data_IF_384429111113
#
_entry.id   IF_384429111113
#
_cell.length_a   1.000
_cell.length_b   1.000
_cell.length_c   1.000
_cell.angle_alpha   90.00
_cell.angle_beta   90.00
_cell.angle_gamma   90.00
#
_symmetry.space_group_name_H-M   'P 1'
#
loop_
_entity.id
_entity.type
_entity.pdbx_description
1 polymer ?
#
# COMPACT_ATOMS: atom_id res chain seq x y z
N UNK A 1 27.92 29.18 34.93
CA UNK A 1 27.10 27.78 35.00
C UNK A 1 26.09 27.80 34.02
N UNK A 2 26.43 27.44 32.43
CA UNK A 2 25.33 27.86 31.29
C UNK A 2 24.50 26.34 31.50
N UNK A 3 23.04 26.66 31.95
CA UNK A 3 22.14 25.47 32.08
C UNK A 3 21.70 25.18 30.56
N UNK A 4 22.34 23.88 29.95
CA UNK A 4 21.73 23.52 28.94
C UNK A 4 20.41 22.86 28.64
N UNK A 5 19.83 23.89 28.10
CA UNK A 5 18.25 23.84 27.53
C UNK A 5 18.51 21.86 27.11
N UNK A 6 17.62 21.30 27.86
CA UNK A 6 17.24 19.92 27.76
C UNK A 6 16.28 20.33 26.21
N UNK A 7 16.54 19.98 25.25
CA UNK A 7 15.97 19.77 24.19
C UNK A 7 14.62 19.22 24.06
N UNK A 8 13.87 19.56 24.24
CA UNK A 8 12.34 19.37 24.15
C UNK A 8 12.35 17.92 22.93
N UNK A 9 12.58 16.81 23.16
CA UNK A 9 12.06 16.17 21.93
C UNK A 9 10.86 16.06 21.48
N UNK A 10 11.11 15.98 19.37
CA UNK A 10 10.10 16.23 18.94
C UNK A 10 8.60 15.23 19.14
N UNK A 11 7.77 15.59 19.60
CA UNK A 11 6.46 14.83 19.36
C UNK A 11 6.52 13.69 18.42
N UNK A 12 6.55 12.63 18.41
CA UNK A 12 6.22 11.75 17.14
C UNK A 12 4.84 11.23 17.75
N UNK A 13 4.60 10.88 15.95
CA UNK A 13 3.12 9.68 16.02
C UNK A 13 3.22 8.39 16.08
N UNK A 14 2.57 7.68 16.94
CA UNK A 14 2.62 6.62 17.57
C UNK A 14 1.30 6.24 16.57
N UNK A 15 1.24 4.83 16.21
CA UNK A 15 -0.03 4.14 15.97
C UNK A 15 0.01 2.87 15.94
N UNK A 16 -1.11 2.57 16.33
CA UNK A 16 -1.36 0.84 16.10
C UNK A 16 -2.75 0.54 15.87
N UNK A 17 -2.84 0.00 14.76
CA UNK A 17 -4.14 -0.63 14.21
C UNK A 17 -3.98 -2.21 14.31
N UNK A 18 -5.59 -3.01 14.55
CA UNK A 18 -5.45 -4.64 14.91
C UNK A 18 -7.28 -5.04 14.55
N UNK A 19 -7.03 -5.70 13.14
CA UNK A 19 -8.32 -5.83 12.72
C UNK A 19 -8.32 -7.82 12.39
N UNK A 20 -9.11 -8.45 12.98
CA UNK A 20 -9.46 -10.13 12.78
C UNK A 20 -11.06 -10.15 12.59
N UNK A 21 -10.87 -10.46 11.81
CA UNK A 21 -12.47 -11.21 10.87
C UNK A 21 -12.42 -12.55 10.96
N UNK A 22 -13.97 -12.99 11.06
CA UNK A 22 -14.46 -14.23 10.34
C UNK A 22 -15.68 -14.46 10.16
N UNK A 23 -15.62 -15.35 9.29
CA UNK A 23 -16.61 -15.66 8.57
C UNK A 23 -18.25 -16.36 9.62
N UNK A 24 -18.97 -15.54 9.67
CA UNK A 24 -20.43 -16.24 10.47
C UNK A 24 -21.49 -15.52 9.40
N UNK A 25 -22.46 -17.12 9.53
CA UNK A 25 -23.78 -16.98 8.60
C UNK A 25 -23.64 -16.14 7.03
N UNK A 26 -22.38 -16.76 6.47
CA UNK A 26 -22.20 -16.86 5.19
C UNK A 26 -21.38 -15.20 5.09
N UNK A 27 -21.76 -14.32 6.08
CA UNK A 27 -20.63 -13.18 5.89
C UNK A 27 -19.55 -13.06 6.80
N UNK A 28 -18.94 -12.01 5.88
CA UNK A 28 -17.73 -11.48 7.12
C UNK A 28 -17.87 -10.21 8.02
N UNK A 29 -17.47 -11.07 9.33
CA UNK A 29 -17.79 -10.25 10.72
C UNK A 29 -16.44 -9.91 11.72
N UNK A 30 -16.67 -8.86 12.17
CA UNK A 30 -15.46 -8.40 13.16
C UNK A 30 -15.53 -10.07 14.19
N UNK A 31 -14.15 -10.16 14.04
CA UNK A 31 -13.73 -11.23 15.11
C UNK A 31 -13.00 -10.39 16.55
N UNK A 32 -12.09 -9.08 16.19
CA UNK A 32 -11.64 -8.60 16.85
C UNK A 32 -10.89 -6.96 16.23
N UNK A 33 -11.01 -6.19 17.08
CA UNK A 33 -10.62 -5.02 16.90
C UNK A 33 -10.06 -4.09 17.88
N UNK A 34 -8.91 -3.56 17.08
CA UNK A 34 -8.09 -2.67 18.29
C UNK A 34 -7.31 -1.47 17.47
N UNK A 35 -7.34 -0.28 18.43
CA UNK A 35 -6.61 0.72 17.54
C UNK A 35 -6.45 1.75 18.53
N UNK A 36 -4.98 2.15 18.77
CA UNK A 36 -4.43 3.01 19.42
C UNK A 36 -3.72 4.13 18.64
N UNK A 37 -3.24 5.15 19.71
CA UNK A 37 -2.78 6.66 19.09
C UNK A 37 -2.97 7.10 18.03
N UNK A 38 -2.16 7.36 16.82
CA UNK A 38 -2.67 8.03 15.90
C UNK A 38 -3.24 6.86 14.66
N UNK A 39 -3.49 5.71 14.48
CA UNK A 39 -4.26 4.49 14.15
C UNK A 39 -5.58 4.39 14.33
N UNK A 40 -6.50 4.68 13.45
CA UNK A 40 -8.01 4.11 13.16
C UNK A 40 -8.71 3.65 12.14
N UNK A 41 -9.25 2.47 12.60
CA UNK A 41 -9.97 1.35 11.32
C UNK A 41 -11.15 1.72 11.69
N UNK A 42 -12.37 2.43 10.31
CA UNK A 42 -13.41 2.36 9.94
C UNK A 42 -13.96 1.22 9.42
N UNK A 43 -15.38 0.68 9.19
CA UNK A 43 -15.84 -0.40 8.96
C UNK A 43 -17.44 0.21 8.58
N UNK A 44 -17.23 0.87 7.35
CA UNK A 44 -18.28 0.80 6.83
C UNK A 44 -19.39 -0.08 6.18
N UNK A 45 -20.74 -0.25 6.44
CA UNK A 45 -21.41 -0.71 6.02
C UNK A 45 -21.40 -1.43 4.42
N UNK A 46 -21.27 -2.61 4.01
CA UNK A 46 -21.29 -3.02 2.79
C UNK A 46 -22.48 -3.69 2.53
N UNK A 47 -23.46 -3.77 1.50
CA UNK A 47 -24.22 -4.29 1.19
C UNK A 47 -24.26 -5.98 0.40
N UNK A 48 -23.13 -6.26 0.35
CA UNK A 48 -22.51 -7.98 0.39
C UNK A 48 -21.85 -8.59 1.52
N UNK A 49 -21.62 -9.85 0.85
CA UNK A 49 -21.16 -10.35 2.20
C UNK A 49 -19.19 -10.18 2.73
N UNK A 50 -18.61 -9.05 2.08
CA UNK A 50 -17.41 -8.51 2.20
C UNK A 50 -17.51 -7.78 3.48
N UNK A 51 -16.29 -7.20 4.13
CA UNK A 51 -15.81 -6.19 4.80
C UNK A 51 -15.11 -5.61 4.08
N UNK A 52 -15.41 -3.96 4.36
CA UNK A 52 -14.67 -2.65 3.80
C UNK A 52 -13.87 -2.62 5.18
N UNK A 53 -12.78 -2.17 5.53
CA UNK A 53 -11.48 -1.72 6.51
C UNK A 53 -11.21 -0.20 5.48
N UNK A 54 -11.42 1.06 6.49
CA UNK A 54 -10.53 2.08 6.35
C UNK A 54 -10.00 2.46 7.17
N UNK A 55 -8.58 2.36 7.08
CA UNK A 55 -7.46 2.54 7.74
C UNK A 55 -6.97 4.43 7.60
N UNK A 56 -7.23 5.21 9.12
CA UNK A 56 -6.73 6.20 9.04
C UNK A 56 -5.48 6.36 9.49
N UNK A 57 -4.53 7.13 9.60
CA UNK A 57 -3.89 8.07 10.45
C UNK A 57 -4.50 9.12 10.26
N UNK A 58 -4.59 9.51 11.70
CA UNK A 58 -5.03 10.67 12.37
C UNK A 58 -4.37 11.68 12.71
N UNK A 59 -2.80 11.70 12.37
CA UNK A 59 -1.80 12.62 12.44
C UNK A 59 -1.53 13.24 11.08
N UNK A 60 -2.60 12.93 10.06
CA UNK A 60 -2.55 14.00 9.34
C UNK A 60 -1.15 13.90 8.00
N UNK A 61 -0.39 12.78 8.33
CA UNK A 61 0.50 12.29 7.77
C UNK A 61 2.11 12.20 8.53
N UNK A 62 3.16 11.45 7.71
CA UNK A 62 4.03 11.10 8.80
C UNK A 62 5.41 12.15 8.68
N UNK A 63 6.98 11.83 9.69
CA UNK A 63 7.66 12.61 9.24
C UNK A 63 8.92 11.39 9.93
N UNK A 64 10.21 11.90 9.61
CA UNK A 64 11.10 10.93 10.33
C UNK A 64 11.23 10.61 11.77
N UNK A 65 11.01 9.34 12.59
CA UNK A 65 11.05 9.02 13.60
C UNK A 65 9.07 8.19 14.17
N UNK A 66 8.17 8.92 13.28
CA UNK A 66 6.96 8.36 13.36
C UNK A 66 6.75 6.85 12.96
N UNK A 67 6.03 6.44 13.89
CA UNK A 67 5.63 4.66 13.44
C UNK A 67 4.37 4.43 13.44
N UNK A 68 4.14 3.34 12.06
CA UNK A 68 2.55 3.08 12.34
C UNK A 68 2.39 1.51 11.95
N UNK A 69 2.11 0.71 12.36
CA UNK A 69 1.31 -0.34 12.45
C UNK A 69 0.17 -0.97 12.08
N UNK A 70 0.12 -2.05 11.43
CA UNK A 70 -1.46 -2.43 10.72
C UNK A 70 -1.08 -4.03 10.80
N UNK A 71 -1.96 -4.63 11.52
CA UNK A 71 -2.34 -5.83 11.00
C UNK A 71 -3.39 -6.59 10.98
N UNK A 72 -3.78 -7.15 9.86
CA UNK A 72 -5.42 -7.54 9.61
C UNK A 72 -5.10 -9.88 9.56
N UNK A 73 -6.31 -9.90 10.37
CA UNK A 73 -6.39 -11.24 10.38
C UNK A 73 -7.55 -11.90 9.63
N UNK A 74 -8.14 -12.32 8.20
CA UNK A 74 -8.65 -12.77 7.40
C UNK A 74 -8.90 -14.21 7.61
N UNK A 75 -10.06 -14.55 8.88
CA UNK A 75 -10.33 -16.36 9.13
C UNK A 75 -10.68 -16.58 8.11
N UNK A 76 -10.39 -18.28 7.69
CA UNK A 76 -10.92 -18.57 6.62
C UNK A 76 -12.22 -18.44 6.15
N UNK A 77 -12.59 -18.04 4.66
CA UNK A 77 -13.42 -18.15 4.11
C UNK A 77 -13.92 -16.75 3.85
N UNK A 78 -13.28 -15.47 4.84
CA UNK A 78 -13.81 -14.07 4.73
C UNK A 78 -13.07 -13.07 3.13
N UNK A 79 -14.09 -12.29 3.31
CA UNK A 79 -13.22 -11.01 1.82
C UNK A 79 -13.37 -10.14 2.75
N UNK A 80 -12.29 -9.43 2.79
CA UNK A 80 -11.61 -8.09 3.17
C UNK A 80 -10.95 -7.01 2.31
N UNK A 81 -12.10 -5.92 1.94
CA UNK A 81 -11.01 -5.10 1.44
C UNK A 81 -10.84 -3.77 2.76
N UNK A 82 -9.35 -3.89 1.91
CA UNK A 82 -8.41 -3.08 2.77
C UNK A 82 -8.21 -1.28 2.36
N UNK A 83 -8.48 -0.48 2.76
CA UNK A 83 -7.83 1.12 2.35
C UNK A 83 -7.84 2.14 2.87
N UNK A 84 -7.18 3.02 2.57
CA UNK A 84 -6.62 4.27 3.70
C UNK A 84 -8.04 5.43 3.39
N UNK A 85 -8.13 6.00 4.04
CA UNK A 85 -9.19 6.85 4.10
C UNK A 85 -8.71 8.07 2.71
N UNK A 86 -7.30 8.36 2.89
CA UNK A 86 -6.64 9.58 1.98
C UNK A 86 -5.89 9.36 1.69
N UNK A 87 -4.83 9.15 0.53
CA UNK A 87 -2.96 9.46 0.39
C UNK A 87 -2.40 10.09 1.64
N UNK A 88 -1.55 8.91 2.22
CA UNK A 88 -0.35 8.97 2.92
C UNK A 88 0.79 10.27 2.86
N UNK A 89 0.67 11.13 3.63
CA UNK A 89 1.46 12.35 3.31
C UNK A 89 2.97 12.09 3.89
N UNK A 90 3.99 12.02 3.18
CA UNK A 90 5.17 11.60 4.16
C UNK A 90 6.57 12.73 4.26
N UNK A 91 6.39 13.73 5.25
CA UNK A 91 7.06 15.18 5.24
C UNK A 91 8.46 15.23 5.28
N UNK A 92 9.16 16.35 4.74
CA UNK A 92 10.43 16.13 5.28
C UNK A 92 10.86 15.86 6.53
N UNK A 93 11.95 15.25 6.17
CA UNK A 93 12.24 14.03 8.12
C UNK A 93 13.44 15.57 8.22
N UNK A 94 13.59 16.09 9.47
CA UNK A 94 14.51 16.90 10.37
C UNK A 94 15.60 15.72 10.55
N UNK A 95 15.17 14.62 11.28
CA UNK A 95 16.16 13.22 11.48
C UNK A 95 15.39 11.97 11.67
N UNK A 96 15.54 11.08 11.69
CA UNK A 96 15.14 9.63 11.63
C UNK A 96 14.22 9.28 10.32
N UNK A 97 13.60 8.46 10.54
CA UNK A 97 13.25 7.55 9.43
C UNK A 97 11.37 7.28 10.15
N UNK A 98 9.98 8.02 8.95
CA UNK A 98 9.28 7.30 9.37
C UNK A 98 9.18 5.55 8.95
N UNK A 99 8.29 4.63 10.36
CA UNK A 99 8.28 3.88 10.10
C UNK A 99 6.95 3.01 9.40
N UNK A 100 6.52 2.31 8.45
CA UNK A 100 5.38 1.47 8.75
C UNK A 100 5.44 0.47 8.83
N UNK A 101 4.53 -0.55 9.22
CA UNK A 101 4.72 -2.02 8.92
C UNK A 101 3.25 -2.60 9.05
N UNK A 102 3.22 -3.19 8.23
CA UNK A 102 1.84 -3.91 7.50
C UNK A 102 2.17 -5.58 7.32
N UNK A 103 1.41 -6.35 8.49
CA UNK A 103 1.25 -8.11 8.71
C UNK A 103 -0.37 -8.27 8.14
N UNK A 104 -0.79 -9.12 7.34
CA UNK A 104 -1.58 -9.92 6.91
C UNK A 104 -1.26 -10.99 6.69
N UNK A 105 -2.67 -11.61 7.76
CA UNK A 105 -2.85 -13.03 7.44
C UNK A 105 -4.14 -13.98 6.76
N UNK A 106 -4.23 -14.51 6.12
CA UNK A 106 -4.67 -15.02 4.92
C UNK A 106 -5.35 -15.79 5.10
N UNK A 107 -6.71 -17.07 5.28
CA UNK A 107 -6.94 -17.86 6.11
C UNK A 107 -7.43 -18.35 4.77
N UNK A 108 -7.57 -20.08 4.84
CA UNK A 108 -7.64 -20.99 3.65
C UNK A 108 -9.53 -20.42 3.21
N UNK A 109 -9.19 -20.10 2.04
CA UNK A 109 -10.27 -19.49 1.13
C UNK A 109 -10.94 -18.17 1.14
N UNK A 110 -10.09 -17.78 1.82
CA UNK A 110 -10.27 -16.19 2.15
C UNK A 110 -9.84 -15.24 1.14
N UNK A 111 -10.22 -14.25 0.81
CA UNK A 111 -9.29 -12.61 -0.07
C UNK A 111 -9.07 -11.55 1.27
N UNK A 112 -8.11 -11.08 0.64
CA UNK A 112 -7.56 -9.77 0.96
C UNK A 112 -6.90 -9.10 -0.16
N UNK A 113 -7.93 -8.20 -0.32
CA UNK A 113 -7.51 -6.88 -1.05
C UNK A 113 -6.85 -5.57 -0.55
N UNK A 114 -5.40 -5.55 -0.43
CA UNK A 114 -5.13 -4.41 0.54
C UNK A 114 -4.89 -3.38 -0.77
N UNK A 115 -5.98 -2.35 -0.55
CA UNK A 115 -5.88 -1.40 -1.49
C UNK A 115 -5.73 -0.09 -1.02
N UNK A 116 -4.67 0.84 -0.48
CA UNK A 116 -4.12 2.07 0.15
C UNK A 116 -4.32 2.67 -0.61
N UNK A 117 -4.53 4.00 -0.67
CA UNK A 117 -4.46 5.28 -2.02
C UNK A 117 -2.91 5.64 -1.89
N UNK A 118 -2.33 6.94 -2.91
CA UNK A 118 -1.25 6.49 -2.88
C UNK A 118 -0.72 7.38 -1.64
N UNK A 119 0.80 6.55 -1.84
CA UNK A 119 2.50 7.40 -0.29
C UNK A 119 2.56 8.50 -1.32
N UNK A 120 2.27 10.23 -0.81
CA UNK A 120 3.00 11.09 -1.50
C UNK A 120 4.56 11.55 -0.53
N UNK A 121 5.45 11.19 -1.10
CA UNK A 121 6.72 11.67 -0.87
C UNK A 121 7.28 12.98 -1.30
N UNK A 122 7.21 13.92 0.28
CA UNK A 122 7.71 15.52 0.06
C UNK A 122 8.82 15.52 -0.12
N UNK A 123 9.96 16.39 -0.48
CA UNK A 123 11.12 16.59 -0.42
C UNK A 123 12.10 16.56 0.69
N UNK A 124 13.11 15.36 0.96
CA UNK A 124 13.70 15.08 2.09
C UNK A 124 12.62 14.61 3.34
N UNK A 125 11.75 13.85 2.24
CA UNK A 125 11.09 12.69 3.27
C UNK A 125 12.23 11.80 3.60
N UNK A 126 11.66 10.80 4.93
CA UNK A 126 12.52 9.48 4.63
C UNK A 126 11.56 8.24 5.20
N UNK A 127 10.86 7.45 4.54
CA UNK A 127 9.95 6.52 4.91
C UNK A 127 10.94 5.33 4.83
N UNK A 128 10.56 4.09 5.61
CA UNK A 128 11.10 2.76 5.58
C UNK A 128 9.33 2.11 5.79
N UNK A 129 8.67 1.56 4.37
CA UNK A 129 7.95 0.72 4.86
C UNK A 129 8.21 -0.87 4.87
N UNK A 130 7.08 -1.63 5.33
CA UNK A 130 7.35 -3.37 5.10
C UNK A 130 5.97 -4.05 5.14
N UNK A 131 5.46 -5.01 3.57
CA UNK A 131 4.25 -5.82 3.83
C UNK A 131 5.25 -6.94 3.94
N UNK A 132 4.57 -7.73 5.34
CA UNK A 132 4.76 -9.25 5.25
C UNK A 132 3.31 -9.39 5.09
N UNK A 133 2.78 -10.35 4.44
CA UNK A 133 1.66 -11.39 3.88
C UNK A 133 1.90 -12.76 4.20
N UNK A 134 1.33 -13.82 4.97
CA UNK A 134 1.08 -15.05 5.00
C UNK A 134 -0.44 -15.44 4.67
N UNK A 135 0.00 -16.61 3.50
CA UNK A 135 -1.44 -17.17 2.91
C UNK A 135 -1.59 -18.59 3.01
N UNK A 136 -2.74 -18.45 3.40
CA UNK A 136 -3.27 -20.26 3.36
C UNK A 136 -3.04 -20.74 2.04
N UNK A 137 -3.29 -22.17 1.97
CA UNK A 137 -3.20 -22.77 0.62
C UNK A 137 -4.14 -22.16 -0.68
N UNK A 138 -5.12 -22.09 -0.15
CA UNK A 138 -5.74 -21.53 -1.42
C UNK A 138 -6.49 -19.93 -1.17
N UNK A 139 -5.86 -19.05 0.10
CA UNK A 139 -6.57 -17.61 -0.23
C UNK A 139 -5.60 -17.19 -1.04
N UNK A 140 -6.71 -15.94 -1.44
CA UNK A 140 -6.32 -14.80 -2.54
C UNK A 140 -5.56 -13.82 -1.89
N UNK A 141 -5.06 -13.14 -2.53
CA UNK A 141 -4.31 -11.96 -2.01
C UNK A 141 -4.30 -10.81 -3.22
N UNK A 142 -4.44 -9.46 -3.40
CA UNK A 142 -4.32 -8.60 -3.81
C UNK A 142 -3.89 -7.32 -3.38
N UNK A 143 -2.33 -6.55 -3.62
CA UNK A 143 -1.69 -5.69 -3.11
C UNK A 143 -1.40 -4.54 -4.17
N UNK A 144 -1.81 -3.35 -4.04
CA UNK A 144 -1.32 -2.06 -4.58
C UNK A 144 -1.15 -0.83 -3.54
N UNK A 145 0.41 -0.50 -4.16
CA UNK A 145 0.94 0.56 -3.56
C UNK A 145 1.38 1.26 -4.67
N UNK A 146 0.82 2.62 -4.30
CA UNK A 146 1.07 3.29 -5.78
C UNK A 146 1.83 4.96 -4.62
N UNK A 147 3.25 5.50 -5.50
CA UNK A 147 4.01 6.37 -4.79
C UNK A 147 4.09 7.57 -5.21
N UNK A 148 3.72 9.00 -4.96
CA UNK A 148 4.20 10.10 -6.16
C UNK A 148 4.98 10.35 -5.25
N UNK A 149 6.46 10.74 -6.06
CA UNK A 149 8.06 11.77 -5.64
C UNK A 149 7.26 13.35 -5.62
N UNK A 150 7.07 13.95 -4.89
CA UNK A 150 6.89 14.93 -4.66
C UNK A 150 5.44 16.04 -4.65
N UNK A 151 4.76 16.97 -4.52
CA UNK A 151 3.64 17.53 -4.78
C UNK A 151 3.92 18.30 -6.16
N UNK A 152 3.71 17.83 -7.70
CA UNK A 152 4.12 18.16 -8.82
C UNK A 152 2.70 19.54 -8.88
N UNK A 153 1.58 19.66 -8.07
CA UNK A 153 0.62 19.99 -8.06
C UNK A 153 1.28 21.91 -7.54
N UNK A 154 2.04 21.68 -6.60
CA UNK A 154 2.63 22.85 -5.63
C UNK A 154 4.29 23.32 -6.75
N UNK A 155 4.37 22.53 -7.42
CA UNK A 155 5.54 22.97 -8.19
C UNK A 155 7.32 22.03 -7.40
N UNK A 156 6.68 21.40 -6.55
CA UNK A 156 7.73 20.65 -5.71
C UNK A 156 7.98 19.12 -6.48
N UNK A 157 9.14 19.11 -6.32
CA UNK A 157 10.10 17.32 -6.76
C UNK A 157 10.49 16.48 -5.61
N UNK A 158 10.78 15.65 -5.49
CA UNK A 158 11.54 14.82 -4.27
C UNK A 158 13.10 14.63 -4.79
N UNK A 159 13.59 15.94 -4.76
CA UNK A 159 15.28 16.01 -4.87
C UNK A 159 16.24 14.50 -4.04
N UNK A 160 15.71 14.73 -3.17
CA UNK A 160 16.60 13.95 -2.09
C UNK A 160 15.38 13.27 -0.94
N UNK A 161 16.15 12.33 -0.37
CA UNK A 161 15.43 11.56 1.26
C UNK A 161 15.71 10.07 1.14
N UNK A 162 15.03 9.40 1.43
CA UNK A 162 15.08 7.64 1.60
C UNK A 162 13.00 7.30 1.32
N UNK A 163 13.16 6.38 0.17
CA UNK A 163 12.15 5.83 0.86
C UNK A 163 12.38 4.44 0.20
N UNK A 164 11.94 3.40 0.90
CA UNK A 164 12.61 2.12 1.09
C UNK A 164 10.81 1.15 1.32
N UNK A 165 10.79 0.59 0.30
CA UNK A 165 9.25 -0.47 -0.12
C UNK A 165 9.62 -2.10 0.20
N UNK A 166 9.98 -2.94 0.99
CA UNK A 166 9.75 -4.43 1.17
C UNK A 166 8.87 -5.12 1.39
N UNK A 167 8.43 -5.85 0.55
CA UNK A 167 7.55 -6.86 1.12
C UNK A 167 8.03 -8.38 0.90
N UNK A 168 7.17 -9.13 1.71
CA UNK A 168 7.38 -10.44 2.01
C UNK A 168 6.15 -11.58 1.42
N UNK A 169 5.74 -12.49 0.80
CA UNK A 169 4.54 -12.87 0.59
C UNK A 169 5.05 -14.06 0.48
N UNK A 170 4.65 -14.95 1.96
CA UNK A 170 4.33 -16.43 1.96
C UNK A 170 2.81 -17.19 1.58
N UNK A 171 2.91 -18.04 1.33
CA UNK A 171 2.40 -19.05 1.22
C UNK A 171 2.35 -20.24 1.84
N UNK A 172 2.11 -20.82 2.71
CA UNK A 172 2.27 -22.39 3.85
C UNK A 172 3.55 -22.21 3.96
N UNK A 173 3.77 -20.78 4.67
CA UNK A 173 5.51 -20.96 5.03
C UNK A 173 6.57 -20.71 4.20
N UNK A 174 6.13 -20.81 2.50
CA UNK A 174 7.27 -20.85 1.90
C UNK A 174 7.34 -19.43 0.97
N UNK A 175 8.22 -18.79 1.07
CA UNK A 175 8.53 -17.53 0.54
C UNK A 175 8.00 -17.51 -1.23
N UNK A 176 6.92 -17.05 -1.50
CA UNK A 176 6.27 -16.94 -3.19
C UNK A 176 6.90 -15.61 -3.86
N UNK A 177 6.99 -14.46 -3.21
CA UNK A 177 7.35 -13.41 -3.42
C UNK A 177 8.04 -12.20 -2.67
N UNK A 178 9.46 -11.57 -3.51
CA UNK A 178 9.71 -10.83 -2.20
C UNK A 178 9.98 -9.78 -3.24
N UNK A 179 9.77 -8.24 -2.72
CA UNK A 179 10.00 -6.81 -2.93
C UNK A 179 10.75 -6.44 -2.43
N UNK A 180 11.59 -5.58 -3.18
CA UNK A 180 12.71 -4.70 -2.25
C UNK A 180 12.64 -3.30 -3.68
N UNK A 181 12.52 -2.35 -2.92
CA UNK A 181 12.52 -0.61 -3.44
C UNK A 181 12.98 -0.12 -2.62
N UNK A 182 14.17 0.71 -2.87
CA UNK A 182 14.62 1.76 -2.28
C UNK A 182 15.18 2.57 -3.80
N UNK A 183 14.73 4.12 -2.97
CA UNK A 183 14.63 5.30 -3.51
C UNK A 183 16.12 6.10 -2.56
N UNK A 184 17.43 6.41 -2.66
CA UNK A 184 18.07 7.46 -1.76
C UNK A 184 18.77 8.24 -2.40
N UNK A 185 19.29 9.42 -1.42
CA UNK A 185 20.12 10.23 -1.80
C UNK A 185 19.65 11.43 -3.04
N UNK A 186 19.88 10.98 -4.42
CA UNK A 186 19.28 12.18 -5.07
C UNK A 186 18.21 11.42 -5.80
N UNK A 187 17.44 10.97 -5.66
CA UNK A 187 15.91 10.79 -6.02
C UNK A 187 15.36 11.27 -7.51
N UNK A 188 15.78 12.56 -7.61
CA UNK A 188 15.16 13.01 -9.06
C UNK A 188 16.09 12.45 -10.19
N UNK A 189 17.23 12.77 -9.71
CA UNK A 189 19.01 12.36 -10.67
C UNK A 189 18.43 10.61 -10.88
N UNK A 190 17.93 10.07 -9.97
CA UNK A 190 17.75 8.46 -9.78
C UNK A 190 16.66 8.02 -10.48
N UNK A 191 15.16 8.92 -10.36
CA UNK A 191 14.44 8.64 -11.43
C UNK A 191 14.23 9.14 -13.11
N UNK A 192 14.68 9.77 -13.17
CA UNK A 192 15.05 10.44 -14.49
C UNK A 192 15.53 9.69 -15.39
N UNK A 193 16.20 8.56 -14.74
CA UNK A 193 16.84 7.36 -15.76
C UNK A 193 16.24 6.78 -16.52
N UNK A 194 16.46 6.20 -17.34
CA UNK A 194 15.08 5.37 -18.60
C UNK A 194 15.16 4.02 -17.29
N UNK A 195 16.13 3.38 -16.97
CA UNK A 195 16.11 2.48 -16.76
C UNK A 195 15.03 2.11 -15.12
N UNK A 196 14.81 3.56 -14.26
CA UNK A 196 14.32 3.44 -13.19
C UNK A 196 12.60 4.02 -13.60
N UNK A 197 12.35 5.28 -13.81
CA UNK A 197 11.31 5.77 -14.04
C UNK A 197 11.50 6.97 -15.52
N UNK A 198 12.16 6.87 -16.17
CA UNK A 198 12.22 7.67 -17.29
C UNK A 198 11.57 8.93 -17.05
N UNK A 199 11.90 9.75 -16.29
CA UNK A 199 11.23 10.82 -15.64
C UNK A 199 10.21 11.25 -15.53
N UNK A 200 9.25 9.70 -14.85
CA UNK A 200 7.96 9.76 -14.41
C UNK A 200 8.14 9.99 -13.14
N UNK A 201 7.15 11.16 -12.71
CA UNK A 201 7.14 11.13 -10.92
C UNK A 201 5.86 10.39 -9.99
N UNK A 202 4.95 9.43 -10.93
CA UNK A 202 4.14 8.71 -10.41
C UNK A 202 4.18 7.15 -10.43
N UNK A 203 4.14 6.06 -9.75
CA UNK A 203 4.30 4.82 -9.83
C UNK A 203 3.65 3.99 -9.10
N UNK A 204 3.27 2.66 -10.12
CA UNK A 204 2.77 1.79 -8.69
C UNK A 204 3.56 0.39 -9.16
N UNK A 205 2.85 -0.60 -8.02
CA UNK A 205 3.15 -1.93 -7.98
C UNK A 205 2.14 -2.43 -7.53
N UNK A 206 1.10 -3.06 -8.58
CA UNK A 206 0.25 -4.12 -8.07
C UNK A 206 0.90 -5.76 -7.88
N UNK A 207 0.34 -6.70 -7.14
CA UNK A 207 0.85 -7.85 -7.12
C UNK A 207 -1.22 -8.73 -6.69
N UNK A 208 -1.32 -9.59 -7.80
CA UNK A 208 -2.01 -10.56 -7.34
C UNK A 208 -1.29 -12.05 -6.86
N UNK A 209 -2.01 -12.37 -5.94
CA UNK A 209 -1.39 -13.92 -5.43
C UNK A 209 -2.41 -15.35 -5.41
N UNK A 210 -2.99 -15.51 -6.32
CA UNK A 210 -4.26 -16.52 -6.48
C UNK A 210 -4.35 -17.26 -7.46
N UNK A 211 -5.14 -18.20 -8.05
CA UNK A 211 -5.30 -18.89 -9.19
C UNK A 211 -5.40 -18.75 -10.23
N UNK A 212 -6.25 -17.15 -9.89
CA UNK A 212 -6.73 -16.80 -11.18
C UNK A 212 -5.48 -15.85 -12.35
N UNK A 213 -4.48 -15.76 -11.47
CA UNK A 213 -2.73 -14.79 -12.34
C UNK A 213 -3.19 -14.69 -13.83
N UNK A 214 -2.68 -16.10 -14.15
CA UNK A 214 -2.84 -16.42 -15.83
C UNK A 214 -4.36 -15.34 -15.95
N UNK A 215 -5.39 -16.18 -15.82
CA UNK A 215 -6.39 -15.62 -16.45
C UNK A 215 -6.44 -13.75 -15.63
N UNK A 216 -6.22 -13.46 -15.11
CA UNK A 216 -6.41 -12.11 -15.07
C UNK A 216 -5.10 -11.47 -16.30
N UNK A 217 -3.90 -12.00 -16.50
CA UNK A 217 -3.11 -11.12 -17.37
C UNK A 217 -3.42 -11.11 -19.00
N UNK A 218 -4.47 -11.53 -19.10
CA UNK A 218 -5.20 -11.42 -20.71
C UNK A 218 -6.43 -10.12 -20.32
N UNK A 219 -6.98 -9.74 -19.14
CA UNK A 219 -7.19 -8.73 -18.83
C UNK A 219 -6.70 -7.43 -18.67
N UNK A 220 -5.55 -7.85 -17.59
CA UNK A 220 -4.78 -6.71 -17.25
C UNK A 220 -3.44 -6.09 -18.53
N UNK A 221 -2.68 -7.02 -19.25
CA UNK A 221 -1.93 -6.56 -20.29
C UNK A 221 -2.61 -5.46 -21.04
N UNK A 222 -3.67 -5.60 -21.86
CA UNK A 222 -4.29 -4.72 -22.53
C UNK A 222 -4.21 -3.10 -21.99
N UNK A 223 -4.69 -3.40 -20.66
CA UNK A 223 -4.67 -1.30 -20.07
C UNK A 223 -3.74 -1.10 -19.94
N UNK A 224 -2.73 -2.15 -19.64
CA UNK A 224 -1.02 -1.09 -19.30
C UNK A 224 -0.25 -1.27 -20.44
N UNK A 225 -0.92 -1.93 -21.45
CA UNK A 225 0.29 -1.39 -22.75
C UNK A 225 0.27 -0.33 -23.32
N UNK A 226 2.42 0.35 -23.23
CA UNK A 226 3.03 1.06 -23.26
C UNK A 226 4.38 1.22 -22.91
N UNK A 227 5.17 2.42 -23.34
CA UNK A 227 6.34 2.18 -22.31
C UNK A 227 6.79 2.54 -21.03
N UNK A 228 5.40 2.62 -20.50
CA UNK A 228 5.39 2.75 -18.98
C UNK A 228 4.87 1.59 -17.97
N UNK A 229 4.28 0.81 -18.73
CA UNK A 229 3.82 0.08 -18.09
C UNK A 229 3.67 -1.70 -18.74
N UNK A 230 3.42 -2.22 -17.41
CA UNK A 230 3.56 -3.90 -17.99
C UNK A 230 3.20 -5.11 -16.90
N UNK A 231 3.00 -6.20 -17.39
CA UNK A 231 2.01 -7.14 -16.86
C UNK A 231 2.99 -8.56 -16.92
N UNK A 232 3.27 -9.81 -15.69
CA UNK A 232 3.74 -10.46 -15.92
C UNK A 232 3.03 -11.72 -15.15
N UNK A 233 2.53 -12.88 -15.38
CA UNK A 233 2.20 -14.22 -14.61
C UNK A 233 3.12 -14.96 -14.07
N UNK A 234 3.02 -15.95 -13.60
CA UNK A 234 4.02 -17.14 -12.91
C UNK A 234 3.83 -17.40 -11.84
N UNK A 235 3.72 -19.06 -11.97
CA UNK A 235 3.49 -19.58 -10.29
C UNK A 235 2.29 -19.13 -9.04
N UNK A 236 1.22 -19.06 -9.71
CA UNK A 236 -0.06 -18.09 -9.50
C UNK A 236 0.15 -16.97 -8.84
N UNK A 237 0.84 -16.43 -9.26
CA UNK A 237 1.25 -14.67 -9.35
C UNK A 237 0.96 -13.95 -10.34
N UNK A 238 0.50 -12.55 -10.26
CA UNK A 238 0.53 -11.44 -11.23
C UNK A 238 1.00 -10.17 -10.77
N UNK A 239 2.07 -9.93 -11.64
CA UNK A 239 2.62 -8.52 -10.96
C UNK A 239 2.66 -7.31 -12.06
N UNK A 240 1.99 -6.20 -11.67
CA UNK A 240 1.52 -5.20 -12.53
C UNK A 240 3.10 -3.65 -12.18
N UNK A 241 3.26 -3.68 -13.03
CA UNK A 241 4.33 -2.15 -12.76
C UNK A 241 3.62 -1.00 -14.30
N UNK A 242 3.93 -0.05 -13.19
CA UNK A 242 3.40 1.31 -13.98
C UNK A 242 4.27 2.61 -13.31
N UNK A 243 3.81 3.31 -14.88
CA UNK A 243 4.96 4.58 -14.17
C UNK A 243 3.84 5.77 -15.27
N UNK A 244 3.85 7.09 -14.66
CA UNK A 244 2.85 8.31 -15.44
C UNK A 244 3.59 9.79 -14.48
N UNK A 245 3.21 10.16 -15.48
CA UNK A 245 3.57 11.65 -15.55
C UNK A 245 3.10 12.41 -14.10
N UNK A 246 2.27 11.88 -13.62
CA UNK A 246 1.29 12.14 -12.36
C UNK A 246 0.71 11.43 -11.74
N UNK A 247 -0.23 11.60 -10.43
CA UNK A 247 -1.11 11.39 -9.94
C UNK A 247 -2.39 11.01 -10.61
N UNK A 248 -2.97 12.02 -11.60
CA UNK A 248 -3.87 11.80 -12.10
C UNK A 248 -3.73 10.36 -13.61
N UNK A 249 -2.73 10.64 -13.77
CA UNK A 249 -2.74 10.02 -14.53
C UNK A 249 -2.01 8.36 -14.95
N UNK A 250 -1.61 8.33 -13.32
CA UNK A 250 -2.05 6.89 -13.02
C UNK A 250 -2.69 6.42 -12.71
N UNK A 251 -3.75 7.02 -11.94
CA UNK A 251 -4.85 6.61 -11.89
C UNK A 251 -5.83 6.04 -12.97
N UNK A 252 -5.45 6.79 -13.65
CA UNK A 252 -6.72 6.44 -14.88
C UNK A 252 -6.43 5.30 -15.46
N UNK A 253 -4.76 4.45 -15.28
CA UNK A 253 -4.44 3.39 -15.83
C UNK A 253 -4.70 2.41 -14.69
N UNK A 254 -4.43 2.66 -12.95
CA UNK A 254 -4.39 1.96 -11.76
C UNK A 254 -6.04 1.24 -11.63
N UNK A 255 -6.95 2.37 -11.38
CA UNK A 255 -7.89 2.02 -11.27
C UNK A 255 -8.83 1.17 -12.10
N UNK A 256 -8.57 0.87 -13.71
CA UNK A 256 -9.01 -0.07 -14.49
C UNK A 256 -8.28 -1.54 -14.72
N UNK A 257 -6.79 -1.39 -14.10
CA UNK A 257 -6.52 -2.72 -13.65
C UNK A 257 -6.84 -3.08 -12.38
N UNK A 258 -7.11 -2.34 -11.01
CA UNK A 258 -7.67 -2.80 -9.89
C UNK A 258 -9.34 -3.57 -10.10
N UNK A 259 -9.99 -2.80 -10.92
CA UNK A 259 -11.06 -3.28 -11.30
C UNK A 259 -11.37 -4.75 -11.89
N UNK A 260 -10.23 -5.07 -12.87
CA UNK A 260 -10.06 -6.29 -13.74
C UNK A 260 -9.27 -7.25 -12.76
N UNK A 261 -8.58 -7.03 -11.64
CA UNK A 261 -8.22 -7.70 -10.48
C UNK A 261 -8.98 -8.45 -9.53
N UNK A 262 -9.93 -7.65 -9.40
CA UNK A 262 -11.28 -7.80 -8.68
C UNK A 262 -12.83 -8.22 -9.17
N UNK A 263 -12.71 -8.91 -10.22
CA UNK A 263 -13.70 -9.05 -11.49
C UNK A 263 -14.94 -8.56 -12.18
N UNK A 264 -14.16 -6.78 -11.87
CA UNK A 264 -14.97 -6.21 -12.53
C UNK A 264 -15.56 -5.33 -11.33
N UNK A 265 -15.26 -5.51 -10.20
CA UNK A 265 -15.58 -4.99 -8.78
C UNK A 265 -14.66 -3.42 -8.83
N UNK A 266 -15.61 -2.77 -8.34
CA UNK A 266 -15.34 -0.96 -8.56
C UNK A 266 -14.22 -0.97 -7.14
N UNK A 267 -13.25 -0.07 -7.19
CA UNK A 267 -12.70 0.41 -6.13
C UNK A 267 -13.33 1.24 -4.55
N UNK A 268 -12.72 1.10 -3.56
CA UNK A 268 -13.87 1.33 -2.53
C UNK A 268 -13.96 2.92 -2.51
N UNK A 269 -15.43 3.37 -2.09
CA UNK A 269 -15.84 4.48 -2.86
C UNK A 269 -15.08 5.89 -2.14
N UNK A 270 -13.70 5.73 -1.12
CA UNK A 270 -12.83 6.55 -0.64
C UNK A 270 -12.01 7.35 -1.94
N UNK A 271 -11.54 6.13 -2.85
CA UNK A 271 -10.87 6.35 -3.67
C UNK A 271 -11.45 7.72 -4.91
N UNK A 272 -12.84 7.62 -4.65
CA UNK A 272 -13.61 8.57 -6.18
C UNK A 272 -13.81 10.27 -4.77
N UNK A 273 -13.14 10.58 -3.62
CA UNK A 273 -13.43 11.83 -3.07
C UNK A 273 -11.89 12.57 -4.09
#
# INVERSE_FOLDING_TARGET
>A
MTIAAAGTRPQRAEGHGHLAAKLFDGRTRIRELYQEGAAKIRLPDTFDASMEAVIINTAGGLTGGDRMSWSVVAGAGTRIDVTTQACEKIYKASAGTAEVSTSIEVGAGARVDWLPQETILFDRASLSRRLDVDLDENAEFLAVEAVLLGRKAMGEMMETGLFRDRWRIRRSGRLIHAEELRLSDGVAALAARQAVLGGQVAFATLLYAGPLAEAYLGKVRPLVEGPMGGASAWNDKLVVRLAAADGFSLRKILIPVISALRNGAPVPKVWNL
#
